data_IF_846508675915
#
_entry.id   IF_846508675915
#
_cell.length_a   1.000
_cell.length_b   1.000
_cell.length_c   1.000
_cell.angle_alpha   90.00
_cell.angle_beta   90.00
_cell.angle_gamma   90.00
#
_symmetry.space_group_name_H-M   'P 1'
#
loop_
_entity.id
_entity.type
_entity.pdbx_description
1 polymer ?
#
# COMPACT_ATOMS: atom_id res chain seq x y z
N UNK A 1 -11.54 -7.64 -15.68
CA UNK A 1 -10.67 -8.91 -15.08
C UNK A 1 -10.38 -8.26 -13.37
N UNK A 2 -10.98 -9.02 -12.77
CA UNK A 2 -10.66 -8.47 -11.27
C UNK A 2 -9.25 -8.38 -10.76
N UNK A 3 -8.31 -7.35 -10.14
CA UNK A 3 -6.85 -7.87 -10.53
C UNK A 3 -7.20 -8.48 -8.45
N UNK A 4 -7.06 -9.22 -7.75
CA UNK A 4 -6.91 -9.83 -6.37
C UNK A 4 -5.26 -10.08 -6.11
N UNK A 5 -5.49 -9.58 -4.88
CA UNK A 5 -4.08 -9.67 -4.13
C UNK A 5 -3.82 -10.80 -3.19
N UNK A 6 -2.71 -11.48 -2.73
CA UNK A 6 -2.19 -12.01 -1.71
C UNK A 6 -1.88 -11.26 -0.42
N UNK A 7 -2.34 -12.05 0.65
CA UNK A 7 -1.85 -11.34 1.69
C UNK A 7 -0.27 -10.63 1.82
N UNK A 8 0.77 -11.55 1.00
CA UNK A 8 1.73 -10.98 1.31
C UNK A 8 2.06 -9.80 0.30
N UNK A 9 1.27 -10.04 -0.73
CA UNK A 9 1.26 -8.91 -2.05
C UNK A 9 0.89 -7.40 -1.38
N UNK A 10 -0.35 -7.35 -0.55
CA UNK A 10 -0.96 -6.49 -0.06
C UNK A 10 0.20 -5.77 1.43
N UNK A 11 0.86 -6.72 2.21
CA UNK A 11 1.81 -6.47 2.90
C UNK A 11 2.96 -5.73 1.92
N UNK A 12 3.24 -5.97 1.03
CA UNK A 12 4.36 -5.36 0.74
C UNK A 12 3.83 -3.94 0.40
N UNK A 13 2.79 -3.87 -0.76
CA UNK A 13 1.84 -3.00 -1.27
C UNK A 13 2.03 -1.70 -0.34
N UNK A 14 1.84 -2.20 1.57
CA UNK A 14 1.64 -1.18 2.29
C UNK A 14 2.55 -0.77 3.09
N UNK A 15 4.22 -1.57 2.91
CA UNK A 15 5.01 -0.89 3.37
C UNK A 15 5.59 -0.35 2.64
N UNK A 16 5.39 0.12 1.06
CA UNK A 16 6.03 0.79 -0.04
C UNK A 16 5.15 2.12 0.16
N UNK A 17 3.78 1.99 0.24
CA UNK A 17 3.33 3.16 0.35
C UNK A 17 3.65 4.02 1.63
N UNK A 18 4.19 3.01 2.55
CA UNK A 18 4.11 3.76 4.56
C UNK A 18 5.50 4.32 4.16
N UNK A 19 6.25 3.59 3.69
CA UNK A 19 7.62 3.85 3.36
C UNK A 19 8.26 5.46 2.38
N UNK A 20 7.07 4.97 1.28
CA UNK A 20 7.63 6.47 0.85
C UNK A 20 7.06 7.66 1.68
N UNK A 21 6.09 7.98 2.46
CA UNK A 21 5.61 8.34 3.07
C UNK A 21 6.27 9.10 4.29
N UNK A 22 6.84 7.61 5.44
CA UNK A 22 7.37 8.35 6.54
C UNK A 22 8.94 7.99 6.38
N UNK A 23 9.31 7.59 5.33
CA UNK A 23 11.19 7.61 5.11
C UNK A 23 11.22 8.10 3.80
N UNK A 24 11.52 8.81 2.79
CA UNK A 24 11.08 8.99 1.72
C UNK A 24 12.62 9.22 0.90
N UNK A 25 13.76 9.34 2.16
CA UNK A 25 15.35 9.34 1.45
C UNK A 25 15.19 7.60 1.62
N UNK A 26 14.89 6.78 1.85
CA UNK A 26 15.31 5.07 1.36
C UNK A 26 13.98 4.87 0.35
N UNK A 27 13.45 5.50 -0.20
CA UNK A 27 12.23 5.37 -1.09
C UNK A 27 13.20 5.29 -2.45
N UNK A 28 12.71 5.12 -3.61
CA UNK A 28 12.59 3.12 -3.87
C UNK A 28 13.40 2.36 -2.70
N UNK A 29 13.04 1.27 -3.02
CA UNK A 29 13.61 0.22 -1.36
C UNK A 29 13.74 -1.16 -2.13
N UNK A 30 14.87 -1.70 -1.63
CA UNK A 30 15.85 -2.32 -1.78
C UNK A 30 14.68 -3.90 -1.27
N UNK A 31 15.23 -4.85 -1.82
CA UNK A 31 14.34 -6.39 -1.51
C UNK A 31 14.57 -6.32 -0.05
N UNK A 32 15.58 -6.44 0.15
CA UNK A 32 16.22 -6.45 1.71
C UNK A 32 15.34 -5.10 3.02
N UNK A 33 15.15 -4.17 1.97
CA UNK A 33 14.58 -3.39 2.93
C UNK A 33 12.98 -3.76 3.27
N UNK A 34 12.62 -4.29 1.59
CA UNK A 34 11.11 -4.10 2.14
C UNK A 34 10.45 -5.47 3.26
N UNK A 35 11.64 -6.65 3.02
CA UNK A 35 11.39 -7.78 3.81
C UNK A 35 11.31 -7.13 5.09
N UNK A 36 12.52 -5.99 5.40
CA UNK A 36 12.88 -5.79 6.97
C UNK A 36 10.92 -4.99 7.03
N UNK A 37 10.86 -4.16 6.28
CA UNK A 37 9.40 -3.50 6.71
C UNK A 37 8.20 -3.99 6.70
N UNK A 38 8.40 -5.32 5.90
CA UNK A 38 7.04 -6.54 5.78
C UNK A 38 6.69 -7.11 7.35
N UNK A 39 7.59 -7.48 7.68
CA UNK A 39 8.43 -8.13 9.14
C UNK A 39 8.69 -7.10 10.33
N UNK A 40 8.63 -6.06 9.86
CA UNK A 40 8.18 -5.04 11.10
C UNK A 40 7.35 -5.38 12.54
N UNK A 41 7.76 -4.97 13.74
CA UNK A 41 7.18 -5.98 14.89
C UNK A 41 5.92 -4.48 15.05
N UNK A 42 6.06 -3.52 14.50
CA UNK A 42 5.10 -2.60 15.23
C UNK A 42 4.33 -2.05 13.70
N UNK A 43 3.20 -1.52 14.02
CA UNK A 43 2.48 -1.35 13.09
C UNK A 43 2.19 -1.93 11.94
N UNK A 44 1.94 -3.15 12.84
CA UNK A 44 1.52 -4.65 11.33
C UNK A 44 0.51 -5.44 12.27
N UNK A 45 -0.32 -5.95 11.64
CA UNK A 45 -1.12 -6.97 12.01
C UNK A 45 -1.91 -7.71 10.55
N UNK A 46 -1.31 -8.77 10.88
CA UNK A 46 -0.53 -9.67 12.19
C UNK A 46 0.80 -9.54 11.88
N UNK A 47 1.70 -9.78 12.53
CA UNK A 47 3.21 -9.35 12.18
C UNK A 47 3.61 -10.96 11.39
N UNK A 48 4.37 -10.38 10.63
CA UNK A 48 4.69 -11.63 9.32
C UNK A 48 6.25 -11.99 9.40
N UNK A 49 6.50 -12.88 9.55
CA UNK A 49 8.07 -13.59 9.34
C UNK A 49 8.49 -13.95 7.89
N UNK A 50 8.10 -13.18 6.55
CA UNK A 50 8.70 -13.44 5.24
C UNK A 50 10.15 -13.06 5.30
N UNK A 51 10.78 -14.82 3.90
CA UNK A 51 11.80 -14.85 3.55
C UNK A 51 12.31 -14.09 2.17
N UNK A 52 13.25 -13.89 1.73
CA UNK A 52 13.57 -12.80 0.66
C UNK A 52 12.74 -13.43 -0.81
N UNK A 53 12.71 -15.37 -0.98
CA UNK A 53 12.17 -15.43 -1.37
C UNK A 53 10.63 -15.23 -1.74
N UNK A 54 9.75 -15.34 -0.62
CA UNK A 54 8.58 -15.13 -0.71
C UNK A 54 8.03 -13.58 -0.92
N UNK A 55 9.18 -12.59 -0.25
CA UNK A 55 8.65 -11.07 -0.86
C UNK A 55 9.00 -10.79 -2.29
N UNK A 56 10.33 -11.95 -3.20
CA UNK A 56 10.54 -11.36 -4.45
C UNK A 56 9.72 -12.02 -5.31
N UNK A 57 8.85 -12.89 -4.79
CA UNK A 57 7.32 -13.72 -5.74
C UNK A 57 6.67 -12.89 -5.42
N UNK A 58 6.66 -12.28 -4.59
CA UNK A 58 5.24 -11.11 -4.55
C UNK A 58 5.24 -9.97 -5.03
N UNK A 59 6.76 -9.25 -5.55
CA UNK A 59 7.45 -8.21 -6.08
C UNK A 59 7.16 -8.33 -7.44
N UNK A 60 7.46 -9.57 -7.54
CA UNK A 60 7.45 -10.36 -9.33
C UNK A 60 5.95 -10.17 -9.54
N UNK A 61 5.22 -11.04 -8.78
CA UNK A 61 3.69 -11.29 -9.18
C UNK A 61 2.93 -9.44 -9.51
N UNK A 62 3.13 -8.37 -8.43
CA UNK A 62 3.12 -7.38 -8.39
C UNK A 62 3.65 -6.56 -9.67
N UNK A 63 4.38 -6.67 -9.97
CA UNK A 63 4.99 -5.83 -11.52
C UNK A 63 4.68 -6.39 -12.78
N UNK A 64 3.90 -7.84 -12.58
CA UNK A 64 3.34 -8.06 -13.46
C UNK A 64 1.61 -7.81 -13.37
N UNK A 65 1.41 -7.89 -12.61
CA UNK A 65 -0.11 -6.93 -12.46
C UNK A 65 0.02 -5.58 -12.59
N UNK A 66 0.98 -4.54 -12.69
CA UNK A 66 1.42 -3.62 -13.08
C UNK A 66 1.09 -2.67 -11.61
N UNK A 67 1.42 -3.23 -10.42
CA UNK A 67 1.33 -2.74 -9.23
C UNK A 67 2.87 -2.23 -8.69
N UNK A 68 3.72 -2.25 -8.95
CA UNK A 68 5.05 -2.45 -9.34
C UNK A 68 5.78 -2.32 -9.70
N UNK A 69 6.98 -1.64 -9.60
CA UNK A 69 7.89 -1.42 -10.88
C UNK A 69 9.36 -1.35 -10.36
N UNK A 70 10.52 -2.24 -11.02
CA UNK A 70 11.74 -2.11 -10.74
C UNK A 70 12.46 -1.13 -11.47
N UNK A 71 13.45 -0.02 -10.68
CA UNK A 71 14.02 1.15 -10.57
C UNK A 71 15.26 0.89 -10.48
N UNK A 72 16.44 1.17 -11.32
CA UNK A 72 17.71 1.42 -11.55
C UNK A 72 17.95 2.72 -11.46
N UNK A 73 18.51 2.31 -10.30
CA UNK A 73 19.85 4.49 -10.06
C UNK A 73 20.77 3.99 -10.34
N UNK A 74 21.47 5.42 -11.14
CA UNK A 74 22.72 5.69 -11.77
C UNK A 74 24.06 5.11 -10.41
N UNK A 75 24.64 4.44 -10.83
CA UNK A 75 25.48 4.32 -9.71
C UNK A 75 25.29 2.89 -8.43
N UNK A 76 23.51 2.53 -8.61
CA UNK A 76 23.70 1.86 -8.00
C UNK A 76 23.21 0.58 -8.12
N UNK A 77 24.14 -0.70 -6.86
CA UNK A 77 24.98 -1.61 -7.54
C UNK A 77 23.02 -2.74 -7.23
N UNK A 78 22.39 -2.03 -6.56
CA UNK A 78 21.04 -3.06 -6.00
C UNK A 78 20.04 -2.87 -6.92
N UNK A 79 19.38 -3.60 -7.27
CA UNK A 79 17.57 -2.95 -7.80
C UNK A 79 16.75 -2.46 -6.92
N UNK A 80 15.98 -1.64 -6.83
CA UNK A 80 15.12 -0.84 -6.16
C UNK A 80 13.70 -1.32 -6.63
N UNK A 81 12.48 -0.83 -5.90
CA UNK A 81 11.24 -1.24 -6.23
C UNK A 81 10.67 0.02 -5.91
N UNK A 82 9.55 0.34 -6.46
CA UNK A 82 8.38 1.71 -6.23
C UNK A 82 6.86 0.87 -6.61
N UNK A 83 6.22 1.57 -5.54
CA UNK A 83 4.49 1.19 -5.78
C UNK A 83 4.37 2.19 -6.99
N UNK A 84 2.89 1.80 -8.27
CA UNK A 84 2.53 2.08 -8.80
C UNK A 84 1.38 2.52 -8.33
N UNK A 85 0.12 2.70 -7.29
CA UNK A 85 -0.62 2.42 -7.22
C UNK A 85 -1.38 4.64 -7.20
N UNK A 86 -0.84 4.62 -6.95
CA UNK A 86 -1.40 6.10 -7.85
C UNK A 86 -1.32 6.57 -9.34
N UNK A 87 -0.49 5.97 -10.10
CA UNK A 87 -0.64 6.07 -11.55
C UNK A 87 -2.13 4.69 -11.82
N UNK A 88 -1.98 3.73 -10.96
CA UNK A 88 -3.17 3.46 -11.58
C UNK A 88 -4.63 3.66 -10.92
N UNK A 89 -4.55 4.21 -9.64
CA UNK A 89 -5.68 5.01 -8.79
C UNK A 89 -5.03 6.09 -8.58
N UNK A 90 -5.96 7.17 -9.01
CA UNK A 90 -6.06 8.63 -8.55
C UNK A 90 -6.39 8.82 -6.72
N UNK A 91 -5.46 8.45 -6.13
CA UNK A 91 -6.18 8.80 -4.91
C UNK A 91 -5.19 9.74 -4.19
N UNK A 92 -6.70 10.70 -2.78
CA UNK A 92 -6.42 11.44 -2.12
C UNK A 92 -5.29 11.24 -1.43
N UNK A 93 -4.66 12.43 -0.72
CA UNK A 93 -3.48 11.97 0.76
C UNK A 93 -4.40 11.30 1.72
N UNK A 94 -5.58 12.06 1.91
CA UNK A 94 -6.39 10.94 3.00
C UNK A 94 -6.43 9.61 2.55
N UNK A 95 -6.92 9.51 0.98
CA UNK A 95 -7.40 8.09 1.10
C UNK A 95 -6.10 7.26 0.88
N UNK A 96 -4.79 7.77 0.44
CA UNK A 96 -3.78 7.44 0.77
C UNK A 96 -3.47 6.72 2.25
N UNK A 97 -3.51 7.41 2.72
CA UNK A 97 -3.01 7.14 4.26
C UNK A 97 -4.24 6.09 5.13
N UNK A 98 -5.06 6.27 4.46
CA UNK A 98 -6.43 5.14 5.26
C UNK A 98 -5.96 3.69 4.46
N UNK A 99 -5.99 3.74 2.84
CA UNK A 99 -5.43 2.50 2.57
C UNK A 99 -4.45 2.03 2.81
N UNK A 100 -3.37 2.85 3.29
CA UNK A 100 -2.09 2.23 3.61
C UNK A 100 -2.28 1.44 5.06
N UNK A 101 -3.17 2.23 5.79
CA UNK A 101 -3.50 1.33 7.22
C UNK A 101 -4.01 0.10 7.13
N UNK A 102 -5.17 0.33 6.20
CA UNK A 102 -5.53 -0.89 6.13
C UNK A 102 -5.23 -2.25 5.46
N UNK A 103 -3.81 -2.06 4.39
CA UNK A 103 -3.27 -3.14 4.04
C UNK A 103 -2.45 -3.65 4.90
N UNK A 104 -2.20 -2.73 5.97
CA UNK A 104 -0.90 -3.05 6.61
C UNK A 104 -1.36 -3.62 8.35
N UNK A 105 -2.74 -3.45 8.41
CA UNK A 105 -3.37 -3.96 9.99
C UNK A 105 -4.78 -4.14 9.68
N UNK A 106 -5.48 -4.10 8.39
CA UNK A 106 -7.14 -4.89 8.48
C UNK A 106 -7.83 -3.87 8.99
N UNK A 107 -8.85 -4.41 9.35
CA UNK A 107 -9.84 -3.70 9.65
C UNK A 107 -9.55 -2.53 11.02
N UNK A 108 -10.19 -1.95 11.04
CA UNK A 108 -9.62 -0.73 12.27
C UNK A 108 -10.96 0.44 12.59
N UNK A 109 -11.14 0.55 13.38
CA UNK A 109 -12.56 1.96 14.29
C UNK A 109 -11.85 3.06 13.48
N UNK A 110 -13.06 4.03 12.93
CA UNK A 110 -12.68 5.63 12.57
C UNK A 110 -11.55 5.97 13.55
N UNK A 111 -11.54 5.86 14.72
CA UNK A 111 -10.73 6.06 15.60
C UNK A 111 -9.15 5.51 15.58
N UNK A 112 -9.19 4.35 15.47
CA UNK A 112 -7.98 4.21 15.57
C UNK A 112 -6.99 4.59 13.97
N UNK A 113 -7.93 4.66 12.86
CA UNK A 113 -7.25 5.24 11.59
C UNK A 113 -7.40 6.74 11.53
N UNK A 114 -7.55 7.73 12.59
CA UNK A 114 -7.50 8.88 12.39
C UNK A 114 -5.97 9.03 13.36
N UNK A 115 -6.09 8.04 14.03
CA UNK A 115 -5.10 8.17 15.29
C UNK A 115 -3.66 7.83 14.52
N UNK A 116 -3.66 6.60 13.88
CA UNK A 116 -2.26 6.23 12.92
C UNK A 116 -1.84 6.58 11.51
N UNK A 117 -3.05 7.34 10.88
CA UNK A 117 -2.11 7.92 10.20
C UNK A 117 -1.80 9.01 9.70
N UNK A 118 -1.59 9.88 11.52
CA UNK A 118 -0.90 11.28 11.46
C UNK A 118 0.37 11.44 10.75
N UNK A 119 0.95 10.35 10.40
CA UNK A 119 2.57 10.50 9.87
C UNK A 119 2.71 10.61 8.04
N UNK A 120 1.13 10.16 7.95
CA UNK A 120 1.13 10.29 6.34
C UNK A 120 -0.33 10.98 5.91
N UNK A 121 -1.32 11.51 6.49
CA UNK A 121 -2.05 12.44 6.60
C UNK A 121 -2.98 12.74 7.76
N UNK A 122 -3.24 14.29 7.99
CA UNK A 122 -3.30 14.44 9.70
C UNK A 122 -5.21 14.75 9.33
N UNK A 123 -5.78 14.06 9.71
CA UNK A 123 -7.15 13.84 9.70
C UNK A 123 -7.54 15.30 10.90
N UNK A 124 -8.74 16.43 10.45
CA UNK A 124 -9.16 17.21 11.31
C UNK A 124 -9.87 16.80 12.21
N UNK A 125 -10.77 15.75 11.91
CA UNK A 125 -11.78 14.89 13.18
C UNK A 125 -12.21 13.95 12.39
N UNK A 126 -12.67 12.87 13.10
CA UNK A 126 -13.57 11.76 12.62
C UNK A 126 -14.57 11.72 11.49
N UNK A 127 -15.17 12.82 11.17
CA UNK A 127 -16.19 13.04 10.15
C UNK A 127 -15.21 12.61 8.85
N UNK A 128 -14.04 13.80 8.66
CA UNK A 128 -13.16 13.23 7.50
C UNK A 128 -12.97 11.95 7.17
N UNK A 129 -12.05 11.13 8.26
CA UNK A 129 -12.20 10.08 8.09
C UNK A 129 -13.34 9.04 7.23
N UNK A 130 -14.55 9.02 8.35
CA UNK A 130 -15.54 8.51 7.51
C UNK A 130 -16.10 8.75 6.11
N UNK A 131 -16.03 10.31 5.47
CA UNK A 131 -15.74 11.08 4.44
C UNK A 131 -14.97 10.14 3.65
N UNK A 132 -13.98 10.02 4.12
CA UNK A 132 -12.98 9.67 2.90
C UNK A 132 -13.05 7.78 2.91
N UNK A 133 -13.67 6.47 3.89
CA UNK A 133 -14.10 5.47 4.00
C UNK A 133 -15.17 5.49 3.08
N UNK A 134 -16.10 5.99 3.15
CA UNK A 134 -16.85 6.18 1.91
C UNK A 134 -16.82 6.66 0.36
N UNK A 135 -15.51 7.42 0.70
CA UNK A 135 -14.87 7.71 -1.02
C UNK A 135 -14.20 6.67 -1.44
N UNK A 136 -13.40 5.34 -0.62
CA UNK A 136 -13.24 4.53 -0.63
C UNK A 136 -13.84 3.22 -1.71
N UNK A 137 -14.94 3.34 -0.83
CA UNK A 137 -16.31 2.36 -0.99
C UNK A 137 -16.70 2.32 -2.07
N UNK A 138 -16.84 4.20 -2.54
CA UNK A 138 -17.42 4.24 -3.82
C UNK A 138 -16.75 4.51 -4.85
N UNK A 139 -15.51 4.05 -4.90
CA UNK A 139 -14.84 3.74 -5.92
C UNK A 139 -14.27 2.39 -6.23
N UNK A 140 -14.69 1.61 -5.18
CA UNK A 140 -15.05 0.02 -5.43
C UNK A 140 -16.07 -0.20 -6.18
N UNK A 141 -17.60 0.43 -5.44
CA UNK A 141 -18.73 0.03 -6.70
C UNK A 141 -18.78 0.86 -7.96
N UNK A 142 -18.09 1.83 -8.47
CA UNK A 142 -17.73 2.68 -9.33
C UNK A 142 -16.64 1.26 -10.51
N UNK A 143 -16.00 0.62 -10.01
CA UNK A 143 -15.23 -0.05 -10.21
C UNK A 143 -16.19 -1.24 -11.14
N UNK A 144 -16.69 -1.81 -9.91
CA UNK A 144 -17.83 -3.15 -10.35
C UNK A 144 -18.82 -2.69 -11.48
N UNK A 145 -19.36 -1.54 -11.17
CA UNK A 145 -20.50 -1.13 -12.04
C UNK A 145 -19.65 -1.12 -13.63
N UNK A 146 -18.59 -0.83 -14.00
CA UNK A 146 -17.73 -0.37 -14.96
C UNK A 146 -17.89 -2.22 -15.44
N UNK A 147 -17.43 -2.78 -14.56
CA UNK A 147 -17.12 -4.46 -15.37
C UNK A 147 -18.36 -4.76 -15.60
N UNK A 148 -19.24 -4.73 -15.16
CA UNK A 148 -20.71 -5.22 -15.67
C UNK A 148 -21.10 -4.40 -16.63
N UNK A 149 -20.90 -3.14 -16.80
CA UNK A 149 -21.47 -2.95 -18.16
C UNK A 149 -20.76 -2.83 -19.37
N UNK A 150 -19.20 -3.41 -19.58
CA UNK A 150 -18.19 -3.74 -20.10
C UNK A 150 -18.54 -5.05 -20.72
N UNK A 151 -18.79 -6.27 -20.08
CA UNK A 151 -19.10 -7.62 -20.14
C UNK A 151 -20.38 -7.56 -21.75
#
# INVERSE_FOLDING_TARGET
MDILFTPIEIRVLGSLMEKEHTTPEYYPMTLNSIRLACNQKSSREPVMNLDEREVEAALNDLIEKGFVRRVSVAGARTMKYKHLLNERISLSPAETAVLCLLFLRSAQTVGELRHRSSRIHKFTDLSEVEQTLQNLSEREEDRKSTRLNSS
#
